data_IF_543401353992
#
_entry.id   IF_543401353992
#
_cell.length_a   1.000
_cell.length_b   1.000
_cell.length_c   1.000
_cell.angle_alpha   90.00
_cell.angle_beta   90.00
_cell.angle_gamma   90.00
#
_symmetry.space_group_name_H-M   'P 1'
#
loop_
_entity.id
_entity.type
_entity.pdbx_description
1 polymer ?
#
# COMPACT_ATOMS: atom_id res chain seq x y z
N UNK A 1 -17.53 39.87 35.28
CA UNK A 1 -16.44 39.31 35.27
C UNK A 1 -15.49 39.51 34.81
N UNK A 2 -14.17 39.71 35.05
CA UNK A 2 -12.82 40.86 34.89
C UNK A 2 -12.07 40.25 33.96
N UNK A 3 -11.37 41.03 32.95
CA UNK A 3 -10.61 40.76 32.28
C UNK A 3 -9.47 39.86 31.82
N UNK A 4 -9.31 39.63 33.41
CA UNK A 4 -8.53 38.10 33.99
C UNK A 4 -8.94 37.09 33.81
N UNK A 5 -10.25 36.70 33.70
CA UNK A 5 -11.09 35.87 33.94
C UNK A 5 -10.95 35.14 32.33
N UNK A 6 -11.05 35.98 31.52
CA UNK A 6 -11.43 35.47 29.79
C UNK A 6 -9.72 34.98 29.69
N UNK A 7 -8.38 35.78 29.54
CA UNK A 7 -7.58 36.02 29.61
C UNK A 7 -6.89 34.72 29.92
N UNK A 8 -7.48 34.00 31.20
CA UNK A 8 -7.09 32.43 31.77
C UNK A 8 -7.85 31.53 30.98
N UNK A 9 -9.22 31.46 30.66
CA UNK A 9 -10.01 30.58 29.46
C UNK A 9 -9.19 30.77 28.20
N UNK A 10 -8.75 31.71 27.90
CA UNK A 10 -7.94 31.84 26.25
C UNK A 10 -6.81 30.67 26.44
N UNK A 11 -6.17 31.37 27.15
CA UNK A 11 -4.63 30.77 27.81
C UNK A 11 -5.21 29.00 28.05
N UNK A 12 -5.69 28.83 28.82
CA UNK A 12 -6.53 27.22 29.12
C UNK A 12 -6.78 26.38 27.68
N UNK A 13 -7.50 27.36 26.82
CA UNK A 13 -7.68 26.44 25.27
C UNK A 13 -6.52 26.63 24.43
N UNK A 14 -5.49 27.13 24.66
CA UNK A 14 -4.73 27.08 23.84
C UNK A 14 -3.68 25.96 24.23
N UNK A 15 -3.30 25.56 25.73
CA UNK A 15 -2.61 25.14 26.11
C UNK A 15 -3.23 23.52 25.74
N UNK A 16 -4.45 23.26 25.86
CA UNK A 16 -5.52 22.05 25.28
C UNK A 16 -5.01 22.10 23.86
N UNK A 17 -5.45 23.00 22.95
CA UNK A 17 -5.21 22.78 21.44
C UNK A 17 -3.43 22.44 21.60
N UNK A 18 -2.47 22.62 21.68
CA UNK A 18 -1.46 22.57 21.99
C UNK A 18 -1.31 21.04 22.43
N UNK A 19 -1.59 20.73 23.06
CA UNK A 19 -1.44 19.38 23.71
C UNK A 19 -2.51 18.50 22.91
N UNK A 20 -3.43 19.11 21.99
CA UNK A 20 -4.14 17.71 21.03
C UNK A 20 -3.65 18.07 19.74
N UNK A 21 -2.99 18.85 19.22
CA UNK A 21 -1.96 18.72 18.29
C UNK A 21 -0.97 18.08 18.24
N UNK A 22 -0.26 17.68 19.30
CA UNK A 22 0.80 17.12 19.69
C UNK A 22 0.50 15.67 19.89
N UNK A 23 -0.74 15.40 20.77
CA UNK A 23 -1.47 13.86 20.47
C UNK A 23 -1.68 13.67 18.88
N UNK A 24 -2.25 14.50 18.33
CA UNK A 24 -2.63 14.36 16.47
C UNK A 24 -0.88 13.78 16.10
N UNK A 25 -0.21 15.04 16.07
CA UNK A 25 1.20 14.56 15.77
C UNK A 25 1.37 12.93 16.11
N UNK A 26 1.70 13.12 17.29
CA UNK A 26 2.22 11.40 17.72
C UNK A 26 1.38 10.17 17.29
N UNK A 27 0.00 10.37 17.25
CA UNK A 27 -1.06 9.36 16.67
C UNK A 27 -0.40 9.28 14.96
N UNK A 28 -0.46 10.52 14.23
CA UNK A 28 -0.14 10.19 13.20
C UNK A 28 1.05 9.77 12.39
N UNK A 29 2.62 9.85 13.32
CA UNK A 29 3.41 9.10 12.97
C UNK A 29 3.40 7.59 13.32
N UNK A 30 2.81 7.15 14.80
CA UNK A 30 2.54 6.16 14.99
C UNK A 30 1.51 5.04 13.80
N UNK A 31 0.69 5.72 13.19
CA UNK A 31 -0.22 5.18 11.96
C UNK A 31 0.85 5.12 10.63
N UNK A 32 1.48 6.07 10.46
CA UNK A 32 2.87 6.64 9.29
C UNK A 32 4.03 5.37 9.66
N UNK A 33 3.85 4.81 10.91
CA UNK A 33 5.00 3.95 10.95
C UNK A 33 4.58 2.36 11.13
N UNK A 34 3.05 2.22 11.41
CA UNK A 34 2.18 0.86 11.19
C UNK A 34 2.01 0.77 9.66
N UNK A 35 1.74 1.55 8.95
CA UNK A 35 1.56 1.50 7.32
C UNK A 35 2.59 1.27 6.73
N UNK A 36 4.14 1.47 6.85
CA UNK A 36 5.42 1.17 6.37
C UNK A 36 5.66 -0.36 7.03
N UNK A 37 5.17 -0.87 7.81
CA UNK A 37 5.68 -1.82 8.25
C UNK A 37 4.58 -2.92 7.29
N UNK A 38 3.71 -2.71 7.32
CA UNK A 38 2.63 -3.65 6.60
C UNK A 38 3.12 -3.35 4.84
N UNK A 39 3.35 -2.19 4.79
CA UNK A 39 3.83 -1.96 3.25
C UNK A 39 5.16 -3.28 3.27
N UNK A 40 5.93 -3.24 3.90
CA UNK A 40 7.34 -4.19 4.25
C UNK A 40 7.06 -5.60 4.11
N UNK A 41 6.08 -6.06 5.25
CA UNK A 41 5.19 -7.37 5.14
C UNK A 41 4.33 -7.84 3.97
N UNK A 42 3.86 -6.67 3.18
CA UNK A 42 3.36 -7.17 1.51
C UNK A 42 4.53 -7.31 0.59
N UNK A 43 5.37 -6.86 0.79
CA UNK A 43 6.56 -6.93 -0.56
C UNK A 43 7.41 -8.37 0.16
N UNK A 44 7.67 -8.24 1.27
CA UNK A 44 8.39 -9.87 1.68
C UNK A 44 7.21 -10.89 1.08
N UNK A 45 6.11 -10.91 1.38
CA UNK A 45 4.73 -12.15 0.84
C UNK A 45 5.04 -12.44 -0.40
N UNK A 46 4.92 -10.87 -1.26
CA UNK A 46 4.49 -11.10 -2.75
C UNK A 46 6.33 -11.29 -3.39
N UNK A 47 7.36 -11.30 -2.94
CA UNK A 47 8.67 -11.64 -3.07
C UNK A 47 8.43 -13.34 -3.01
N UNK A 48 8.07 -14.03 -1.21
CA UNK A 48 8.25 -15.02 -1.55
C UNK A 48 7.24 -16.04 -2.50
N UNK A 49 5.97 -15.17 -2.87
CA UNK A 49 5.02 -16.40 -3.83
C UNK A 49 5.68 -16.15 -4.94
N UNK A 50 6.63 -14.92 -5.47
CA UNK A 50 7.27 -14.71 -6.39
C UNK A 50 8.13 -15.97 -6.66
N UNK A 51 9.37 -16.22 -5.40
CA UNK A 51 9.94 -17.39 -5.88
C UNK A 51 9.38 -18.85 -5.72
N UNK A 52 7.81 -18.86 -4.85
CA UNK A 52 7.48 -20.06 -5.32
C UNK A 52 6.98 -20.77 -6.68
N UNK A 53 6.30 -19.23 -7.08
CA UNK A 53 5.65 -19.13 -8.61
C UNK A 53 6.73 -19.44 -9.58
N UNK A 54 8.02 -18.76 -9.05
CA UNK A 54 9.41 -18.79 -10.32
C UNK A 54 9.51 -20.50 -10.55
N UNK A 55 9.71 -21.42 -9.31
CA UNK A 55 9.75 -22.82 -9.38
C UNK A 55 8.96 -23.64 -10.12
N UNK A 56 7.50 -23.30 -9.56
CA UNK A 56 6.95 -24.07 -10.05
C UNK A 56 6.75 -23.64 -11.64
N UNK A 57 7.22 -22.58 -12.79
CA UNK A 57 6.52 -22.32 -13.72
C UNK A 57 8.37 -23.49 -14.40
N UNK A 58 9.08 -23.48 -13.76
CA UNK A 58 10.43 -24.44 -14.62
C UNK A 58 10.03 -25.91 -14.85
N UNK A 59 8.99 -26.30 -13.93
CA UNK A 59 8.32 -27.56 -13.75
C UNK A 59 7.24 -27.63 -15.28
N UNK A 60 6.76 -26.33 -15.42
CA UNK A 60 5.00 -26.51 -15.36
C UNK A 60 5.34 -25.24 -17.01
N UNK A 61 5.05 -25.89 -18.30
CA UNK A 61 5.21 -24.42 -19.36
C UNK A 61 4.16 -23.88 -18.64
N UNK A 62 3.85 -22.75 -19.23
CA UNK A 62 2.58 -22.02 -19.29
C UNK A 62 2.59 -21.03 -20.51
N UNK A 63 0.99 -21.23 -20.73
CA UNK A 63 0.60 -20.41 -21.91
C UNK A 63 0.75 -18.69 -21.77
N UNK A 64 1.71 -18.11 -21.51
CA UNK A 64 1.92 -16.72 -21.86
C UNK A 64 0.18 -15.92 -22.46
N UNK A 65 -0.12 -16.68 -23.64
CA UNK A 65 -1.36 -15.72 -23.65
C UNK A 65 -2.43 -16.07 -22.83
N UNK A 66 -2.94 -17.03 -22.03
CA UNK A 66 -3.99 -17.09 -21.39
C UNK A 66 -3.58 -16.57 -20.55
N UNK A 67 -2.80 -16.87 -19.99
CA UNK A 67 -2.18 -15.66 -18.87
C UNK A 67 -2.44 -14.13 -18.64
N UNK A 68 -2.31 -13.44 -19.92
CA UNK A 68 -2.32 -11.92 -20.35
C UNK A 68 -4.03 -11.68 -20.56
N UNK A 69 -5.12 -13.01 -21.26
CA UNK A 69 -6.50 -12.77 -21.37
C UNK A 69 -7.18 -12.80 -19.68
N UNK A 70 -6.26 -14.09 -18.87
CA UNK A 70 -7.13 -13.80 -18.03
C UNK A 70 -6.23 -12.58 -16.76
N UNK A 71 -5.33 -12.24 -17.00
CA UNK A 71 -5.14 -10.43 -16.22
C UNK A 71 -6.39 -9.66 -16.83
N UNK A 72 -6.37 -9.54 -18.50
CA UNK A 72 -7.23 -8.62 -18.66
C UNK A 72 -8.61 -8.70 -18.34
N UNK A 73 -9.11 -10.14 -18.16
CA UNK A 73 -10.68 -10.06 -17.62
C UNK A 73 -10.77 -9.80 -16.17
N UNK A 74 -9.60 -9.99 -15.32
CA UNK A 74 -9.78 -9.88 -14.24
C UNK A 74 -9.42 -8.40 -13.73
N UNK A 75 -9.00 -7.42 -14.12
CA UNK A 75 -8.21 -5.84 -14.15
C UNK A 75 -9.33 -4.99 -15.04
N UNK A 76 -10.10 -5.46 -15.39
CA UNK A 76 -10.46 -4.48 -16.65
C UNK A 76 -11.82 -3.95 -16.16
N UNK A 77 -12.27 -4.42 -14.78
CA UNK A 77 -13.50 -3.54 -14.20
C UNK A 77 -12.64 -2.82 -13.38
N UNK A 78 -11.80 -3.28 -12.97
CA UNK A 78 -11.08 -2.63 -11.60
C UNK A 78 -10.25 -1.35 -11.59
N UNK A 79 -9.76 -1.52 -13.10
CA UNK A 79 -8.59 0.13 -13.58
C UNK A 79 -8.99 0.66 -14.61
N UNK A 80 -9.82 1.57 -14.44
CA UNK A 80 -10.09 2.34 -15.09
C UNK A 80 -9.53 3.04 -16.06
N UNK A 81 -7.82 3.01 -15.69
CA UNK A 81 -6.83 3.92 -16.72
C UNK A 81 -6.13 2.61 -16.59
N UNK A 82 -6.26 1.71 -16.61
CA UNK A 82 -4.98 0.54 -17.55
C UNK A 82 -4.24 0.57 -17.22
N UNK A 83 -3.64 1.62 -16.07
CA UNK A 83 -1.99 1.53 -15.74
C UNK A 83 -1.78 -0.32 -15.18
N UNK A 84 -2.79 -0.57 -13.87
CA UNK A 84 -2.79 -1.46 -13.10
C UNK A 84 -2.49 -2.66 -13.88
N UNK A 85 -3.35 -3.07 -14.85
CA UNK A 85 -3.70 -3.74 -15.81
C UNK A 85 -2.03 -3.88 -16.59
N UNK A 86 -1.82 -2.88 -17.45
CA UNK A 86 -0.62 -3.13 -18.16
C UNK A 86 0.62 -3.64 -17.02
N UNK A 87 1.05 -3.18 -16.19
CA UNK A 87 1.63 -3.30 -15.07
C UNK A 87 1.97 -4.73 -14.30
N UNK A 88 0.93 -5.54 -14.28
CA UNK A 88 0.13 -6.87 -14.39
C UNK A 88 0.94 -7.51 -15.18
N UNK A 89 0.79 -7.12 -16.60
CA UNK A 89 0.67 -7.97 -17.52
C UNK A 89 2.53 -7.65 -17.87
N UNK A 90 3.14 -6.35 -17.62
CA UNK A 90 4.33 -6.66 -17.82
C UNK A 90 5.38 -7.67 -16.90
N UNK A 91 4.75 -7.78 -15.65
CA UNK A 91 5.11 -8.78 -14.43
C UNK A 91 4.64 -10.20 -15.10
N UNK A 92 3.99 -10.03 -15.71
CA UNK A 92 3.63 -12.22 -15.87
C UNK A 92 4.55 -11.97 -16.80
N UNK A 93 4.96 -11.24 -18.02
CA UNK A 93 5.71 -11.38 -19.07
C UNK A 93 7.17 -11.53 -18.79
N UNK A 94 7.60 -10.53 -17.70
CA UNK A 94 8.65 -11.37 -17.30
C UNK A 94 8.86 -12.87 -16.18
N UNK A 95 7.85 -13.35 -15.87
CA UNK A 95 8.17 -14.23 -15.06
C UNK A 95 7.57 -15.65 -16.29
N UNK A 96 7.10 -15.42 -16.97
CA UNK A 96 6.81 -16.77 -17.27
C UNK A 96 8.10 -16.82 -18.38
N UNK A 97 8.91 -15.41 -19.15
CA UNK A 97 10.19 -15.33 -20.00
C UNK A 97 11.73 -15.85 -18.71
N UNK A 98 11.63 -15.62 -17.91
CA UNK A 98 12.68 -15.92 -16.79
C UNK A 98 12.65 -17.08 -16.78
N UNK A 99 12.06 -18.02 -16.99
CA UNK A 99 12.26 -19.08 -16.95
C UNK A 99 11.77 -20.15 -17.45
N UNK A 100 11.89 -19.32 -18.94
CA UNK A 100 11.54 -20.80 -20.01
C UNK A 100 13.34 -20.60 -20.52
#
# INVERSE_FOLDING_TARGET
MTTDSLLDQVQKMLNNLSQDIHSMSDTTRRHSEMVMTAIDDIATHMLAMQAIVVVILKQNPVDLNGVLEWIDTHTNALDKTGQGTEKAKTLARYLVNYNS
#
